data_IF_525547142915
#
_entry.id   IF_525547142915
#
_cell.length_a   1.000
_cell.length_b   1.000
_cell.length_c   1.000
_cell.angle_alpha   90.00
_cell.angle_beta   90.00
_cell.angle_gamma   90.00
#
_symmetry.space_group_name_H-M   'P 1'
#
loop_
_entity.id
_entity.type
_entity.pdbx_description
1 polymer ?
#
# COMPACT_ATOMS: atom_id res chain seq x y z
N UNK A 1 -31.28 11.84 -11.84
CA UNK A 1 -30.25 11.86 -10.45
C UNK A 1 -30.28 13.23 -10.90
N UNK A 2 -31.19 14.20 -9.70
CA UNK A 2 -30.48 15.52 -10.18
C UNK A 2 -29.06 16.00 -9.89
N UNK A 3 -28.60 17.08 -10.87
CA UNK A 3 -27.26 17.09 -11.47
C UNK A 3 -26.93 18.57 -10.79
N UNK A 4 -25.76 19.32 -10.06
CA UNK A 4 -25.36 20.14 -9.95
C UNK A 4 -24.48 20.59 -10.51
N UNK A 5 -23.90 22.04 -10.62
CA UNK A 5 -22.49 22.68 -10.58
C UNK A 5 -21.77 23.04 -9.33
N UNK A 6 -20.97 22.47 -9.34
CA UNK A 6 -19.62 22.76 -8.36
C UNK A 6 -18.77 23.87 -8.81
N UNK A 7 -18.28 25.05 -7.97
CA UNK A 7 -17.21 26.00 -7.90
C UNK A 7 -16.25 26.41 -7.36
N UNK A 8 -15.19 26.49 -7.39
CA UNK A 8 -14.10 26.73 -6.98
C UNK A 8 -13.15 28.08 -7.74
N UNK A 9 -12.99 28.96 -7.46
CA UNK A 9 -12.70 30.29 -8.00
C UNK A 9 -12.95 30.33 -9.43
N UNK A 10 -12.26 30.00 -10.65
CA UNK A 10 -12.28 30.00 -11.42
C UNK A 10 -12.76 28.63 -12.43
N UNK A 11 -12.50 27.68 -11.39
CA UNK A 11 -13.21 25.95 -12.24
C UNK A 11 -14.71 26.08 -11.92
N UNK A 12 -15.09 24.98 -12.89
CA UNK A 12 -16.53 24.65 -12.95
C UNK A 12 -16.62 23.23 -13.38
N UNK A 13 -17.35 22.12 -12.41
CA UNK A 13 -17.50 21.00 -12.81
C UNK A 13 -19.11 20.77 -12.60
N UNK A 14 -19.82 19.79 -13.67
CA UNK A 14 -20.75 19.57 -13.61
C UNK A 14 -20.81 17.81 -12.73
N UNK A 15 -21.37 18.01 -11.68
CA UNK A 15 -21.72 16.61 -10.78
C UNK A 15 -23.08 16.43 -10.06
N UNK A 16 -23.36 14.74 -10.51
CA UNK A 16 -24.24 14.29 -10.20
C UNK A 16 -24.55 15.02 -8.39
N UNK A 17 -25.77 15.31 -8.27
CA UNK A 17 -25.71 15.76 -6.67
C UNK A 17 -25.68 14.31 -5.55
N UNK A 18 -24.46 14.71 -4.79
CA UNK A 18 -24.03 13.80 -3.78
C UNK A 18 -25.47 13.16 -2.67
N UNK A 19 -25.13 12.18 -2.31
CA UNK A 19 -26.23 11.76 -0.80
C UNK A 19 -26.00 12.47 0.35
N UNK A 20 -24.79 12.96 0.72
CA UNK A 20 -24.86 13.30 1.79
C UNK A 20 -23.76 14.28 1.18
N UNK A 21 -23.48 15.94 2.80
CA UNK A 21 -23.07 16.93 2.67
C UNK A 21 -21.44 16.23 2.90
N UNK A 22 -20.96 15.54 3.26
CA UNK A 22 -19.45 14.67 3.46
C UNK A 22 -18.81 14.55 2.35
N UNK A 23 -19.90 13.98 1.33
CA UNK A 23 -19.61 13.41 0.44
C UNK A 23 -19.56 14.32 -0.78
N UNK A 24 -20.73 15.54 -0.90
CA UNK A 24 -20.16 16.83 -1.69
C UNK A 24 -18.75 17.25 -0.86
N UNK A 25 -18.71 17.94 -0.09
CA UNK A 25 -17.22 18.24 0.72
C UNK A 25 -16.01 17.18 -0.16
N UNK A 26 -16.15 16.26 0.28
CA UNK A 26 -15.38 14.94 -0.58
C UNK A 26 -14.98 15.51 -2.00
N UNK A 27 -16.17 15.11 -2.65
CA UNK A 27 -16.48 15.25 -4.25
C UNK A 27 -15.43 16.81 -4.61
N UNK A 28 -16.09 17.82 -3.77
CA UNK A 28 -15.73 19.44 -4.30
C UNK A 28 -14.46 19.72 -4.23
N UNK A 29 -13.96 19.22 -3.10
CA UNK A 29 -12.15 19.66 -2.92
C UNK A 29 -11.54 17.90 -3.47
N UNK A 30 -11.83 17.23 -3.96
CA UNK A 30 -11.00 15.83 -4.85
C UNK A 30 -10.81 16.23 -6.10
N UNK A 31 -12.15 17.15 -6.91
CA UNK A 31 -12.20 17.80 -8.36
C UNK A 31 -12.02 18.86 -8.51
N UNK A 32 -11.99 19.95 -7.41
CA UNK A 32 -12.19 21.25 -7.51
C UNK A 32 -10.61 21.80 -6.63
N UNK A 33 -9.59 20.82 -6.89
CA UNK A 33 -8.44 21.15 -6.67
C UNK A 33 -7.96 21.71 -5.06
N UNK A 34 -9.05 21.54 -4.24
CA UNK A 34 -8.98 23.09 -3.11
C UNK A 34 -8.13 22.14 -1.84
N UNK A 35 -6.72 22.43 -1.58
CA UNK A 35 -6.25 22.25 -0.37
C UNK A 35 -6.76 21.84 0.62
N UNK A 36 -6.11 21.12 1.64
CA UNK A 36 -7.11 20.40 2.94
C UNK A 36 -6.78 22.02 3.69
N UNK A 37 -5.43 22.18 3.68
CA UNK A 37 -5.32 23.55 4.63
C UNK A 37 -5.95 24.99 4.32
N UNK A 38 -7.12 25.20 3.29
CA UNK A 38 -7.96 26.18 2.84
C UNK A 38 -9.15 25.46 3.58
N UNK A 39 -9.65 26.41 4.70
CA UNK A 39 -10.94 26.25 5.22
C UNK A 39 -11.84 26.55 4.19
N UNK A 40 -13.26 25.83 3.96
CA UNK A 40 -13.84 25.99 2.86
C UNK A 40 -15.14 26.21 3.35
N UNK A 41 -16.84 27.08 2.91
CA UNK A 41 -17.80 26.97 2.98
C UNK A 41 -18.33 27.23 2.06
N UNK A 42 -19.32 25.93 1.89
CA UNK A 42 -20.11 25.86 0.59
C UNK A 42 -21.35 26.54 0.82
N UNK A 43 -21.56 27.13 -0.32
CA UNK A 43 -22.91 27.81 -0.38
C UNK A 43 -23.50 27.19 -1.88
N UNK A 44 -24.91 27.23 -1.48
CA UNK A 44 -25.90 26.91 -2.89
C UNK A 44 -26.35 28.23 -3.32
N UNK A 45 -26.94 28.15 -4.64
CA UNK A 45 -27.40 29.32 -5.69
C UNK A 45 -28.51 28.52 -6.16
N UNK A 46 -30.08 28.97 -6.33
CA UNK A 46 -31.29 28.59 -6.75
C UNK A 46 -30.75 29.15 -8.28
N UNK A 47 -30.24 30.55 -7.99
CA UNK A 47 -30.33 31.34 -9.52
C UNK A 47 -28.68 31.78 -9.36
N UNK A 48 -28.36 31.83 -10.68
CA UNK A 48 -27.12 32.60 -10.82
C UNK A 48 -27.01 33.74 -10.03
N UNK A 49 -27.53 34.61 -10.32
CA UNK A 49 -28.08 35.87 -9.92
C UNK A 49 -27.90 36.51 -8.40
N UNK A 50 -28.20 35.31 -7.41
CA UNK A 50 -28.76 35.48 -6.05
C UNK A 50 -27.56 34.98 -5.62
N UNK A 51 -27.57 35.92 -3.67
CA UNK A 51 -26.60 36.09 -3.26
C UNK A 51 -26.88 34.44 -2.67
N UNK A 52 -25.11 33.18 -2.35
CA UNK A 52 -25.18 32.10 -2.15
C UNK A 52 -25.56 31.80 -0.51
N UNK A 53 -26.41 30.67 -0.29
CA UNK A 53 -27.00 30.46 0.90
C UNK A 53 -26.10 29.68 1.28
N UNK A 54 -25.27 29.51 2.60
CA UNK A 54 -24.40 28.46 2.83
C UNK A 54 -25.34 27.25 3.36
N UNK A 55 -24.45 26.40 2.74
CA UNK A 55 -24.84 25.20 2.70
C UNK A 55 -23.98 24.37 4.07
N UNK A 56 -25.00 23.53 4.82
CA UNK A 56 -24.68 22.94 6.37
C UNK A 56 -25.15 21.24 6.12
N UNK A 57 -24.64 20.47 6.99
CA UNK A 57 -25.33 19.03 6.94
C UNK A 57 -26.92 18.89 7.18
N UNK A 58 -27.51 20.02 7.84
CA UNK A 58 -28.89 20.21 8.47
C UNK A 58 -29.72 21.01 7.22
N UNK A 59 -29.40 21.20 6.01
CA UNK A 59 -29.84 22.40 5.02
C UNK A 59 -29.73 21.69 3.68
N UNK A 60 -28.89 20.53 4.04
CA UNK A 60 -28.54 19.63 2.62
C UNK A 60 -29.68 19.31 1.83
N UNK A 61 -30.55 18.70 2.17
CA UNK A 61 -31.83 18.49 1.75
C UNK A 61 -32.53 19.01 1.26
N UNK A 62 -32.38 20.20 1.03
CA UNK A 62 -33.17 21.24 0.13
C UNK A 62 -32.39 21.99 -0.72
N UNK A 63 -31.54 21.03 -1.57
CA UNK A 63 -30.49 21.30 -2.71
C UNK A 63 -31.43 20.51 -3.91
N UNK A 64 -33.37 19.97 -4.31
CA UNK A 64 -33.56 19.77 -4.74
C UNK A 64 -33.82 20.68 -5.66
N UNK A 65 -33.79 21.75 -5.87
CA UNK A 65 -33.51 22.97 -7.36
C UNK A 65 -32.62 23.93 -7.11
N UNK A 66 -31.25 23.58 -6.56
CA UNK A 66 -30.11 23.76 -6.77
C UNK A 66 -29.01 24.09 -8.14
N UNK A 67 -28.98 24.81 -8.50
CA UNK A 67 -28.66 25.06 -10.31
C UNK A 67 -26.87 24.90 -9.65
N UNK A 68 -26.73 25.89 -8.73
CA UNK A 68 -24.82 26.08 -8.24
C UNK A 68 -23.85 25.97 -6.73
N UNK A 69 -23.62 24.94 -6.80
CA UNK A 69 -22.69 25.28 -5.13
C UNK A 69 -21.68 25.75 -5.07
N UNK A 70 -21.21 26.83 -4.56
CA UNK A 70 -19.39 27.82 -5.02
C UNK A 70 -18.70 27.24 -3.48
N UNK A 71 -17.87 26.68 -3.66
CA UNK A 71 -17.19 26.59 -2.46
C UNK A 71 -16.11 27.89 -1.90
N UNK A 72 -16.64 28.84 -1.08
CA UNK A 72 -15.84 29.60 -0.82
C UNK A 72 -14.72 29.74 0.41
N UNK A 73 -13.62 30.34 0.29
CA UNK A 73 -12.48 30.26 1.08
C UNK A 73 -13.13 30.81 2.90
N UNK A 74 -12.87 30.04 3.63
CA UNK A 74 -13.60 30.38 5.19
C UNK A 74 -12.45 31.57 6.01
N UNK A 75 -13.51 32.71 6.22
CA UNK A 75 -12.47 34.04 6.69
C UNK A 75 -11.65 33.33 8.32
N UNK A 76 -11.81 32.31 8.48
CA UNK A 76 -11.54 31.84 10.23
C UNK A 76 -10.21 31.39 9.77
N UNK A 77 -9.54 30.77 8.59
CA UNK A 77 -8.05 30.29 8.32
C UNK A 77 -7.13 31.04 8.50
N UNK A 78 -7.32 32.64 7.55
CA UNK A 78 -6.27 33.44 6.95
C UNK A 78 -6.22 34.38 8.81
N UNK A 79 -6.31 33.99 10.12
CA UNK A 79 -6.02 34.79 11.28
C UNK A 79 -4.82 33.93 11.92
N UNK A 80 -4.70 32.58 11.86
CA UNK A 80 -3.46 31.76 12.36
C UNK A 80 -2.32 31.59 11.76
N UNK A 81 -1.92 32.36 11.08
CA UNK A 81 -0.73 33.16 10.46
C UNK A 81 0.48 33.85 11.28
N UNK A 82 0.69 33.62 12.60
CA UNK A 82 1.86 34.16 13.50
C UNK A 82 3.23 33.73 13.65
N UNK A 83 3.88 34.79 12.46
CA UNK A 83 5.32 34.47 12.29
C UNK A 83 5.97 34.30 13.49
N UNK A 84 6.77 33.29 13.60
CA UNK A 84 8.35 33.32 14.75
C UNK A 84 9.43 34.63 13.95
N UNK A 85 9.08 35.20 14.09
CA UNK A 85 10.91 36.20 13.69
C UNK A 85 11.82 36.21 15.41
N UNK A 86 12.73 36.24 15.39
CA UNK A 86 13.16 36.90 16.64
C UNK A 86 13.96 38.45 16.19
N UNK A 87 14.15 39.40 16.86
CA UNK A 87 14.65 40.22 16.93
C UNK A 87 15.26 41.28 15.62
N UNK A 88 14.82 42.40 15.69
CA UNK A 88 15.11 43.35 16.26
C UNK A 88 16.35 44.32 16.73
N UNK A 89 16.31 45.41 15.47
CA UNK A 89 17.45 46.55 16.38
C UNK A 89 16.52 47.51 14.65
N UNK A 90 16.36 48.91 14.92
CA UNK A 90 16.36 50.13 14.36
C UNK A 90 17.60 50.66 13.75
N UNK A 91 17.77 51.15 12.60
CA UNK A 91 18.05 52.52 12.23
C UNK A 91 18.51 52.87 10.77
N UNK A 92 17.99 53.97 10.70
CA UNK A 92 17.96 54.38 9.28
C UNK A 92 19.81 55.38 8.70
N UNK A 93 20.10 55.13 7.22
CA UNK A 93 19.79 56.38 6.70
C UNK A 93 20.06 56.35 5.30
N UNK A 94 19.63 57.14 4.07
CA UNK A 94 19.18 57.51 2.82
C UNK A 94 20.91 58.02 2.25
N UNK A 95 21.34 57.39 1.39
CA UNK A 95 22.29 58.20 0.43
C UNK A 95 22.64 57.62 -0.91
N UNK A 96 21.73 57.79 -1.90
CA UNK A 96 22.44 57.81 -3.08
C UNK A 96 23.89 57.64 -3.68
N UNK A 97 23.93 56.62 -4.34
CA UNK A 97 25.22 56.26 -5.15
C UNK A 97 25.22 55.52 -6.45
N UNK A 98 24.62 56.12 -7.29
CA UNK A 98 24.69 55.63 -8.91
C UNK A 98 25.82 55.63 -9.43
N UNK A 99 25.93 54.06 -9.93
CA UNK A 99 27.11 54.17 -11.40
C UNK A 99 26.80 53.11 -12.24
N UNK A 100 25.97 53.39 -13.43
CA UNK A 100 25.95 53.12 -14.72
C UNK A 100 25.51 51.62 -15.06
N UNK A 101 24.52 51.43 -15.91
CA UNK A 101 23.89 50.60 -17.01
C UNK A 101 25.37 49.87 -17.21
N UNK A 102 25.35 48.62 -17.95
CA UNK A 102 25.75 47.88 -18.52
C UNK A 102 24.85 47.53 -18.90
N UNK A 103 24.20 47.04 -20.29
CA UNK A 103 23.22 46.35 -21.18
C UNK A 103 23.57 45.15 -21.62
N UNK A 104 23.58 44.19 -21.01
CA UNK A 104 23.28 42.81 -21.31
C UNK A 104 21.69 42.77 -21.72
N UNK A 105 21.50 42.32 -22.92
CA UNK A 105 20.31 42.18 -23.22
C UNK A 105 19.71 40.80 -22.40
N UNK A 106 18.53 40.83 -21.94
CA UNK A 106 18.27 39.31 -21.43
C UNK A 106 18.17 37.99 -22.96
N UNK A 107 19.09 37.30 -22.39
CA UNK A 107 18.78 35.98 -23.07
C UNK A 107 17.50 35.47 -22.78
N UNK A 108 16.65 34.91 -23.67
CA UNK A 108 15.09 35.00 -24.19
C UNK A 108 15.74 33.36 -23.31
N UNK A 109 15.53 32.92 -22.03
CA UNK A 109 15.57 31.12 -21.61
C UNK A 109 14.35 30.48 -22.65
N UNK A 110 14.92 29.56 -22.89
CA UNK A 110 13.55 28.68 -23.71
C UNK A 110 12.74 28.84 -22.91
N UNK A 111 11.59 28.90 -23.68
CA UNK A 111 10.01 28.90 -22.91
C UNK A 111 9.59 27.28 -22.61
N UNK A 112 9.93 26.90 -21.47
CA UNK A 112 9.65 25.50 -20.99
C UNK A 112 8.44 25.12 -21.35
N UNK A 113 7.98 24.20 -21.98
CA UNK A 113 6.87 23.52 -21.89
C UNK A 113 5.95 23.26 -21.12
N UNK A 114 4.63 23.57 -20.98
CA UNK A 114 3.80 23.90 -20.19
C UNK A 114 3.35 22.58 -19.96
N UNK A 115 3.13 21.81 -19.11
CA UNK A 115 2.56 20.34 -18.84
C UNK A 115 1.66 20.96 -18.07
N UNK A 116 0.41 20.42 -18.67
CA UNK A 116 -1.15 20.74 -17.80
C UNK A 116 -1.39 19.25 -17.53
N UNK A 117 -1.10 18.64 -18.22
CA UNK A 117 -1.68 17.06 -18.64
C UNK A 117 -0.40 15.91 -17.72
N UNK A 118 -0.47 15.50 -17.05
CA UNK A 118 0.18 14.04 -16.87
C UNK A 118 -0.68 12.61 -17.23
N UNK A 119 -0.16 11.86 -17.56
CA UNK A 119 -1.12 10.49 -17.89
C UNK A 119 -0.08 9.85 -16.71
N UNK A 120 -0.25 9.51 -15.25
CA UNK A 120 -0.06 8.03 -14.24
C UNK A 120 -0.40 6.57 -15.07
N UNK A 121 0.56 5.92 -15.27
CA UNK A 121 0.18 4.74 -15.01
C UNK A 121 0.69 3.94 -14.06
N UNK A 122 -0.03 3.22 -13.68
CA UNK A 122 0.12 2.56 -12.03
C UNK A 122 -0.45 1.00 -12.33
N UNK A 123 0.60 0.40 -12.27
CA UNK A 123 0.60 -1.07 -13.16
C UNK A 123 -0.53 -1.51 -14.33
N UNK A 124 0.11 -2.72 -15.35
CA UNK A 124 -0.59 -2.44 -16.05
C UNK A 124 -1.83 -2.27 -16.66
N UNK A 125 -2.72 -1.89 -15.60
CA UNK A 125 -4.23 -2.16 -15.50
C UNK A 125 -4.77 -0.73 -15.27
N UNK A 126 -3.76 0.43 -14.78
CA UNK A 126 -4.67 1.36 -14.25
C UNK A 126 -3.61 2.68 -14.82
N UNK A 127 -4.57 3.53 -15.35
CA UNK A 127 -4.09 4.92 -16.07
C UNK A 127 -5.45 5.89 -15.32
N UNK A 128 -4.19 7.08 -14.75
CA UNK A 128 -5.24 8.34 -14.52
C UNK A 128 -4.65 9.33 -15.06
N UNK A 129 -5.72 10.21 -15.21
CA UNK A 129 -4.66 11.84 -15.54
C UNK A 129 -4.69 12.46 -14.47
N UNK A 130 -3.92 13.19 -14.01
CA UNK A 130 -3.35 14.00 -13.13
C UNK A 130 -2.76 15.12 -13.74
N UNK A 131 -4.00 16.16 -12.88
CA UNK A 131 -3.77 17.69 -13.17
C UNK A 131 -2.90 18.42 -12.76
N UNK A 132 -1.67 18.78 -13.34
CA UNK A 132 -0.54 19.36 -12.38
C UNK A 132 -0.76 20.58 -12.40
N UNK A 133 -0.71 21.89 -11.08
CA UNK A 133 -0.69 22.99 -11.38
C UNK A 133 1.20 23.70 -11.57
N UNK A 134 0.92 23.82 -12.88
CA UNK A 134 2.14 24.76 -13.45
C UNK A 134 3.43 23.89 -14.04
N UNK A 135 3.19 24.56 -15.06
CA UNK A 135 4.60 24.62 -15.83
C UNK A 135 5.68 23.65 -15.58
N UNK A 136 5.77 22.38 -15.76
CA UNK A 136 7.14 21.41 -15.76
C UNK A 136 8.25 21.68 -14.71
N UNK A 137 7.93 22.37 -13.66
CA UNK A 137 8.61 22.55 -13.15
C UNK A 137 8.43 21.97 -11.32
N UNK A 138 6.93 21.07 -11.57
CA UNK A 138 6.61 20.17 -10.80
C UNK A 138 7.96 19.72 -10.63
N UNK A 139 8.24 19.42 -9.28
CA UNK A 139 9.14 18.12 -8.63
C UNK A 139 9.17 16.83 -8.62
N UNK A 140 9.60 16.18 -8.29
CA UNK A 140 9.70 15.14 -8.78
C UNK A 140 9.23 14.49 -7.44
N UNK A 141 9.34 14.92 -6.03
CA UNK A 141 8.89 14.84 -4.76
C UNK A 141 7.83 15.23 -4.42
N UNK A 142 7.15 16.61 -4.79
CA UNK A 142 5.37 17.35 -5.25
C UNK A 142 4.75 15.82 -5.98
N UNK A 143 5.32 15.52 -7.15
CA UNK A 143 4.60 14.79 -7.78
C UNK A 143 4.31 13.38 -7.23
N UNK A 144 5.08 12.48 -6.20
CA UNK A 144 4.94 11.73 -5.25
C UNK A 144 3.81 12.33 -4.26
N UNK A 145 4.22 12.88 -3.51
CA UNK A 145 3.35 13.59 -2.54
C UNK A 145 1.52 13.46 -3.61
N UNK A 146 1.39 14.01 -4.25
CA UNK A 146 0.56 13.97 -5.58
C UNK A 146 -0.27 12.79 -5.49
N UNK A 147 0.47 12.07 -6.19
CA UNK A 147 0.30 10.34 -6.35
C UNK A 147 -0.13 9.92 -4.85
N UNK A 148 0.86 10.10 -3.89
CA UNK A 148 0.60 9.84 -2.01
C UNK A 148 -0.82 10.18 -1.57
N UNK A 149 -1.52 11.18 -1.99
CA UNK A 149 -2.50 12.11 -1.60
C UNK A 149 -3.70 11.15 -2.29
N UNK A 150 -3.46 11.08 -3.63
CA UNK A 150 -4.17 10.61 -4.68
C UNK A 150 -5.04 8.95 -4.22
N UNK A 151 -4.18 8.07 -3.81
CA UNK A 151 -3.92 6.66 -3.26
C UNK A 151 -3.87 6.53 -2.38
N UNK A 152 -3.51 7.24 -1.39
CA UNK A 152 -3.65 7.03 0.35
C UNK A 152 -2.56 6.33 0.54
N UNK A 153 -1.13 6.33 0.07
CA UNK A 153 -0.01 5.68 1.05
C UNK A 153 0.53 6.71 0.55
N UNK A 154 2.06 6.53 1.20
CA UNK A 154 2.95 7.45 1.45
C UNK A 154 3.05 7.53 0.40
N UNK A 155 4.18 8.57 -0.01
CA UNK A 155 4.72 9.61 -1.30
C UNK A 155 6.50 8.41 -1.14
N UNK A 156 6.37 7.87 -0.61
CA UNK A 156 8.17 6.57 -0.21
C UNK A 156 7.65 5.85 -0.71
N UNK A 157 6.49 5.04 -0.96
CA UNK A 157 6.33 4.04 -1.67
C UNK A 157 6.52 4.17 -3.40
N UNK A 158 6.36 5.03 -3.37
CA UNK A 158 6.52 5.38 -5.44
C UNK A 158 8.18 5.40 -5.81
N UNK A 159 8.19 4.33 -6.80
CA UNK A 159 9.06 4.82 -7.58
C UNK A 159 8.70 5.09 -9.32
N UNK A 160 9.30 6.57 -9.77
CA UNK A 160 8.93 7.41 -10.88
C UNK A 160 9.85 7.03 -11.75
N UNK A 161 9.07 6.83 -13.25
CA UNK A 161 9.80 6.37 -14.37
C UNK A 161 8.90 7.32 -15.52
N UNK A 162 10.20 7.03 -16.36
CA UNK A 162 9.34 8.18 -17.53
C UNK A 162 10.20 7.68 -18.78
N UNK A 163 10.04 6.81 -19.74
CA UNK A 163 10.59 6.33 -20.51
C UNK A 163 11.53 5.45 -20.21
N UNK A 164 11.27 4.66 -19.45
CA UNK A 164 12.99 4.09 -18.76
C UNK A 164 13.90 4.55 -18.05
N UNK A 165 13.01 6.06 -18.01
CA UNK A 165 14.28 7.21 -17.11
C UNK A 165 13.95 7.22 -16.04
N UNK A 166 14.35 6.55 -14.42
CA UNK A 166 13.92 7.07 -13.07
C UNK A 166 13.95 8.30 -13.13
N UNK A 167 12.81 8.73 -12.33
CA UNK A 167 12.89 9.47 -11.96
C UNK A 167 13.41 10.03 -10.49
N UNK A 168 14.59 9.57 -9.95
CA UNK A 168 15.45 9.58 -8.91
C UNK A 168 15.52 10.59 -7.43
N UNK A 169 15.53 11.78 -8.18
CA UNK A 169 16.24 13.27 -7.62
C UNK A 169 14.73 13.87 -7.76
N UNK A 170 14.36 13.74 -6.31
CA UNK A 170 13.20 14.75 -5.59
C UNK A 170 13.20 16.47 -5.83
N UNK A 171 14.19 16.96 -6.25
CA UNK A 171 14.48 18.04 -6.04
C UNK A 171 14.71 18.58 -7.45
N UNK A 172 14.33 17.69 -8.34
CA UNK A 172 14.43 18.01 -9.75
C UNK A 172 12.97 18.04 -10.86
N UNK A 173 12.69 18.72 -11.34
CA UNK A 173 11.75 18.98 -11.98
C UNK A 173 11.36 17.88 -13.26
N UNK A 174 9.88 17.73 -13.79
CA UNK A 174 9.77 17.18 -14.67
C UNK A 174 10.13 17.58 -15.97
N UNK A 175 10.39 19.07 -16.24
CA UNK A 175 11.20 19.12 -17.13
C UNK A 175 12.34 19.55 -17.41
N UNK A 176 13.19 18.86 -16.42
CA UNK A 176 14.31 18.74 -16.42
C UNK A 176 14.98 17.37 -16.32
N UNK A 177 13.96 16.23 -16.18
CA UNK A 177 13.66 15.13 -16.86
C UNK A 177 13.05 14.34 -18.38
N UNK A 178 12.72 16.10 -19.48
CA UNK A 178 12.00 16.23 -20.84
C UNK A 178 10.95 15.62 -20.17
N UNK A 179 9.88 15.32 -19.25
CA UNK A 179 8.60 14.97 -19.10
C UNK A 179 7.82 16.28 -19.59
N UNK A 180 7.21 16.14 -20.75
CA UNK A 180 6.23 16.51 -21.70
C UNK A 180 4.35 16.54 -21.18
N UNK A 181 4.25 17.76 -21.23
CA UNK A 181 2.27 17.92 -21.64
C UNK A 181 1.80 16.39 -22.52
N UNK A 182 1.18 16.01 -21.31
CA UNK A 182 0.48 14.85 -22.21
C UNK A 182 1.17 13.21 -21.92
N UNK A 183 2.31 13.39 -21.86
CA UNK A 183 3.52 11.98 -21.33
C UNK A 183 3.02 10.99 -20.39
N UNK A 184 3.36 10.15 -20.29
CA UNK A 184 3.02 9.24 -19.64
C UNK A 184 4.25 8.83 -18.55
N UNK A 185 3.83 8.91 -17.15
CA UNK A 185 4.79 8.70 -16.23
C UNK A 185 4.12 7.23 -15.49
N UNK A 186 5.31 5.83 -15.11
CA UNK A 186 4.85 5.10 -14.23
C UNK A 186 5.35 5.06 -13.58
N UNK A 187 4.76 5.01 -12.35
CA UNK A 187 4.08 5.13 -11.08
C UNK A 187 4.47 3.27 -10.85
N UNK A 188 5.19 2.77 -10.50
CA UNK A 188 5.95 1.49 -10.08
C UNK A 188 6.07 1.57 -8.07
N UNK A 189 4.99 0.51 -7.74
CA UNK A 189 4.86 1.15 -5.94
C UNK A 189 6.10 0.04 -5.71
N UNK A 190 6.77 0.32 -4.41
CA UNK A 190 7.63 -0.76 -4.01
C UNK A 190 7.00 -2.00 -3.40
N UNK A 191 5.57 -2.10 -3.70
CA UNK A 191 4.70 -2.88 -2.83
C UNK A 191 5.36 -4.74 -3.19
N UNK A 192 6.43 -5.11 -2.35
CA UNK A 192 6.91 -6.18 -2.62
C UNK A 192 6.96 -7.17 -1.57
N UNK A 193 6.95 -6.57 -0.29
CA UNK A 193 7.55 -6.73 1.28
C UNK A 193 5.96 -7.67 1.64
N UNK A 194 6.30 -9.55 1.32
CA UNK A 194 5.40 -10.40 2.07
C UNK A 194 6.51 -10.51 3.69
N UNK A 195 5.64 -10.26 4.79
CA UNK A 195 5.88 -10.26 6.09
C UNK A 195 5.70 -11.71 6.56
N UNK A 196 6.51 -11.83 6.77
CA UNK A 196 6.74 -13.77 7.22
C UNK A 196 6.92 -13.98 8.03
N UNK A 197 5.97 -14.93 8.72
CA UNK A 197 6.95 -15.56 10.16
C UNK A 197 7.14 -17.27 10.56
N UNK A 198 8.34 -17.64 10.81
CA UNK A 198 8.36 -19.02 10.85
C UNK A 198 7.84 -19.51 11.89
N UNK A 199 6.78 -20.28 12.83
CA UNK A 199 6.86 -20.85 13.56
C UNK A 199 7.43 -22.68 13.58
N UNK A 200 7.79 -23.02 14.42
CA UNK A 200 8.13 -24.48 14.68
C UNK A 200 7.62 -24.77 15.67
N UNK A 201 6.39 -26.40 15.95
CA UNK A 201 5.95 -26.98 16.87
C UNK A 201 6.57 -28.36 17.03
N UNK A 202 7.27 -28.28 18.21
CA UNK A 202 7.58 -29.78 18.63
C UNK A 202 6.83 -30.93 18.61
N UNK A 203 6.73 -32.34 18.62
CA UNK A 203 6.39 -33.19 18.76
C UNK A 203 5.88 -33.20 20.11
N UNK A 204 4.66 -33.53 20.93
CA UNK A 204 4.12 -33.31 22.35
C UNK A 204 5.34 -34.38 23.39
N UNK A 205 5.14 -35.84 21.92
CA UNK A 205 6.14 -36.93 23.34
C UNK A 205 7.59 -36.52 23.19
N UNK A 206 8.36 -35.59 22.77
CA UNK A 206 9.65 -35.27 22.60
C UNK A 206 10.06 -33.94 23.84
N UNK A 207 10.71 -34.37 25.06
CA UNK A 207 10.27 -33.34 26.12
C UNK A 207 12.30 -32.95 25.90
N UNK A 208 13.44 -33.43 24.70
CA UNK A 208 14.68 -32.63 24.76
C UNK A 208 14.51 -32.23 23.72
N UNK A 209 15.83 -31.25 23.82
CA UNK A 209 16.04 -29.90 22.93
C UNK A 209 16.39 -31.14 21.41
N UNK A 210 15.45 -30.14 20.85
CA UNK A 210 15.97 -30.24 19.23
C UNK A 210 16.69 -29.34 18.25
N UNK A 211 17.39 -29.81 18.33
CA UNK A 211 18.89 -29.19 17.23
C UNK A 211 18.28 -29.35 15.60
N UNK A 212 18.00 -28.08 15.17
CA UNK A 212 17.63 -28.06 13.42
C UNK A 212 18.43 -26.63 12.96
N UNK A 213 18.05 -26.92 11.21
CA UNK A 213 18.77 -26.02 10.63
C UNK A 213 17.86 -25.59 9.65
N UNK A 214 17.17 -24.41 9.47
CA UNK A 214 16.02 -24.14 8.71
C UNK A 214 16.45 -23.43 7.94
N UNK A 215 16.33 -23.47 6.39
CA UNK A 215 17.00 -22.74 5.30
C UNK A 215 15.77 -22.41 4.50
N UNK A 216 15.41 -20.68 4.35
CA UNK A 216 14.81 -20.24 3.54
C UNK A 216 15.29 -19.91 2.12
N UNK A 217 14.92 -20.56 1.09
CA UNK A 217 15.48 -19.73 -0.69
C UNK A 217 14.94 -19.23 -1.17
N UNK A 218 14.86 -17.90 -1.34
CA UNK A 218 13.88 -17.58 -2.11
C UNK A 218 14.50 -17.72 -3.61
N UNK A 219 13.68 -17.53 -4.93
CA UNK A 219 14.03 -17.67 -6.50
C UNK A 219 14.08 -16.34 -7.16
N UNK A 220 15.58 -16.39 -7.46
CA UNK A 220 15.59 -15.00 -8.28
C UNK A 220 14.71 -14.60 -9.03
N UNK A 221 14.25 -12.92 -9.41
CA UNK A 221 14.98 -12.42 -8.57
C UNK A 221 14.62 -11.56 -7.19
N UNK A 222 14.00 -12.52 -6.15
CA UNK A 222 13.81 -11.94 -4.85
C UNK A 222 14.50 -12.25 -4.13
N UNK A 223 15.04 -11.66 -3.18
CA UNK A 223 16.01 -11.85 -1.56
C UNK A 223 15.04 -11.40 0.05
N UNK A 224 15.75 -12.45 0.54
CA UNK A 224 15.39 -12.54 1.91
C UNK A 224 16.15 -11.33 2.47
N UNK A 225 15.24 -10.88 3.95
CA UNK A 225 15.79 -10.19 4.75
C UNK A 225 14.95 -10.50 5.83
N UNK A 226 16.16 -11.00 6.94
CA UNK A 226 15.81 -11.37 8.30
C UNK A 226 15.62 -10.24 9.19
N UNK A 227 14.47 -10.02 10.14
CA UNK A 227 14.12 -9.01 10.98
C UNK A 227 14.92 -8.99 11.75
N UNK A 228 15.30 -9.98 12.26
CA UNK A 228 16.42 -10.50 13.46
C UNK A 228 18.06 -9.84 13.43
N UNK A 229 18.07 -9.36 11.93
CA UNK A 229 19.10 -8.60 11.88
C UNK A 229 19.38 -7.65 11.26
N UNK A 230 20.53 -6.56 11.71
CA UNK A 230 20.76 -5.12 11.41
C UNK A 230 20.55 -4.53 9.66
N UNK A 231 19.62 -3.74 9.32
CA UNK A 231 19.54 -3.23 8.33
C UNK A 231 20.51 -3.03 7.54
N UNK A 232 21.96 -3.03 8.08
CA UNK A 232 22.76 -2.59 7.02
C UNK A 232 23.92 -3.80 6.43
N UNK A 233 22.75 -5.02 6.62
CA UNK A 233 23.27 -6.33 5.78
C UNK A 233 22.64 -6.47 4.53
N UNK A 234 23.71 -6.96 3.69
CA UNK A 234 23.65 -7.48 2.19
C UNK A 234 22.03 -7.79 2.08
N UNK A 235 20.93 -7.94 1.33
CA UNK A 235 19.75 -9.35 1.24
C UNK A 235 20.46 -10.31 0.10
N UNK A 236 20.08 -11.13 0.60
CA UNK A 236 20.64 -12.59 0.15
C UNK A 236 19.36 -12.77 -0.42
N UNK A 237 19.37 -14.34 -1.26
CA UNK A 237 18.72 -15.11 -1.56
C UNK A 237 18.22 -16.06 -0.81
N UNK A 238 19.01 -16.42 0.04
CA UNK A 238 18.92 -17.90 0.91
C UNK A 238 19.06 -17.18 2.32
N UNK A 239 18.47 -17.75 3.33
CA UNK A 239 19.05 -17.34 4.78
C UNK A 239 19.18 -18.59 5.51
N UNK A 240 19.98 -19.11 6.46
CA UNK A 240 19.89 -20.05 7.19
C UNK A 240 19.81 -19.83 8.66
N UNK A 241 19.10 -20.64 9.45
CA UNK A 241 19.40 -20.52 10.65
C UNK A 241 19.32 -21.67 11.54
N UNK A 242 20.21 -21.85 12.71
CA UNK A 242 20.82 -23.10 13.06
C UNK A 242 19.64 -22.72 14.29
N UNK A 243 19.16 -23.37 14.65
CA UNK A 243 18.03 -23.19 15.69
C UNK A 243 17.47 -24.74 16.82
N UNK A 244 17.45 -24.27 18.25
CA UNK A 244 17.09 -25.11 18.47
C UNK A 244 15.99 -24.77 19.24
N UNK A 245 15.24 -26.07 20.09
CA UNK A 245 13.74 -25.58 20.28
C UNK A 245 14.06 -26.65 21.84
N UNK A 246 13.59 -26.22 22.59
CA UNK A 246 13.38 -26.43 24.12
C UNK A 246 11.63 -26.47 24.84
N UNK A 247 11.54 -27.32 25.71
CA UNK A 247 10.57 -27.88 26.09
C UNK A 247 9.80 -27.71 27.77
N UNK A 248 10.59 -26.45 27.92
CA UNK A 248 10.04 -26.17 29.48
C UNK A 248 8.89 -25.45 29.63
N UNK A 249 8.05 -25.13 27.98
CA UNK A 249 6.39 -24.58 28.02
C UNK A 249 6.42 -24.99 26.76
N UNK A 250 4.61 -24.82 26.64
CA UNK A 250 3.67 -25.57 25.74
C UNK A 250 4.45 -24.64 24.76
N UNK A 251 4.04 -22.94 24.66
CA UNK A 251 4.04 -21.78 23.73
C UNK A 251 5.14 -20.80 23.71
N UNK A 252 6.26 -21.12 24.44
CA UNK A 252 7.63 -20.35 24.08
C UNK A 252 8.67 -21.35 23.31
N UNK A 253 8.49 -21.09 22.13
CA UNK A 253 9.29 -21.90 20.87
C UNK A 253 10.04 -20.42 21.41
N UNK A 254 11.20 -20.78 22.12
CA UNK A 254 12.68 -20.14 22.03
C UNK A 254 13.26 -21.01 21.14
N UNK A 255 13.53 -19.84 19.82
CA UNK A 255 14.23 -20.28 18.88
C UNK A 255 16.12 -18.96 19.60
N UNK A 256 16.97 -20.20 19.93
CA UNK A 256 18.05 -19.80 19.79
C UNK A 256 19.00 -19.52 18.53
N UNK A 257 19.22 -18.06 18.36
CA UNK A 257 19.96 -17.85 16.89
C UNK A 257 20.85 -16.81 17.49
N UNK A 258 21.88 -17.68 17.86
CA UNK A 258 23.22 -16.52 18.56
C UNK A 258 22.44 -16.60 20.19
N UNK A 259 22.57 -16.01 20.61
CA UNK A 259 22.71 -15.39 21.95
C UNK A 259 20.93 -14.84 22.32
N UNK A 260 20.40 -15.13 21.57
CA UNK A 260 18.92 -14.75 21.85
C UNK A 260 17.86 -15.42 21.43
N UNK A 261 16.46 -15.74 22.18
CA UNK A 261 15.97 -16.46 21.85
C UNK A 261 14.36 -15.71 21.82
N UNK A 262 13.77 -16.41 20.46
CA UNK A 262 12.68 -15.62 19.70
C UNK A 262 11.67 -16.80 19.73
N UNK A 263 10.33 -15.80 19.61
CA UNK A 263 8.84 -16.70 19.51
C UNK A 263 9.02 -17.39 18.13
N UNK A 264 9.27 -16.07 17.10
CA UNK A 264 9.31 -17.20 15.89
C UNK A 264 10.17 -16.32 15.18
N UNK A 265 10.85 -17.27 13.66
CA UNK A 265 11.82 -16.24 12.74
C UNK A 265 10.98 -15.04 12.07
N UNK A 266 11.15 -14.73 11.58
CA UNK A 266 10.72 -13.22 10.68
C UNK A 266 10.97 -12.94 10.20
N UNK A 267 10.77 -12.96 8.54
CA UNK A 267 11.81 -13.08 6.89
C UNK A 267 10.73 -11.69 6.40
N UNK A 268 11.32 -10.86 5.76
CA UNK A 268 10.23 -10.28 4.50
C UNK A 268 11.37 -10.84 3.29
N UNK A 269 9.83 -11.16 2.74
CA UNK A 269 10.50 -11.34 1.34
C UNK A 269 10.01 -10.26 0.35
N UNK A 270 11.22 -9.75 -0.29
CA UNK A 270 11.29 -8.86 -1.41
C UNK A 270 11.60 -8.79 -2.62
N UNK A 271 11.26 -8.16 -3.54
CA UNK A 271 11.63 -7.70 -5.20
C UNK A 271 13.08 -6.61 -5.14
N UNK A 272 13.60 -7.77 -5.85
CA UNK A 272 15.12 -6.39 -6.11
C UNK A 272 14.94 -5.65 -6.59
N UNK A 273 14.75 -4.30 -5.78
CA UNK A 273 14.00 -2.79 -6.22
C UNK A 273 15.29 -2.43 -6.99
N UNK A 274 16.63 -3.55 -7.79
CA UNK A 274 17.32 -2.57 -8.97
C UNK A 274 16.84 -3.42 -10.28
N UNK A 275 16.33 -2.27 -11.18
CA UNK A 275 15.65 -2.70 -12.32
C UNK A 275 16.91 -3.68 -13.31
N UNK A 276 18.13 -3.31 -12.95
CA UNK A 276 19.05 -4.10 -13.63
C UNK A 276 19.61 -5.57 -13.18
N UNK A 277 19.07 -5.63 -12.02
CA UNK A 277 18.89 -7.38 -11.40
C UNK A 277 17.87 -7.74 -11.71
N UNK A 278 16.83 -7.22 -12.37
CA UNK A 278 15.99 -8.27 -12.87
C UNK A 278 15.99 -8.34 -14.78
N UNK A 279 17.38 -7.47 -15.09
CA UNK A 279 17.93 -8.10 -16.20
C UNK A 279 18.80 -9.02 -16.42
N UNK A 280 19.01 -9.56 -15.29
CA UNK A 280 20.08 -10.91 -15.12
C UNK A 280 19.30 -12.13 -14.83
N UNK A 281 18.04 -12.18 -14.98
CA UNK A 281 17.02 -13.71 -14.54
C UNK A 281 17.92 -14.64 -15.20
N UNK A 282 18.23 -15.66 -14.62
CA UNK A 282 19.10 -16.98 -15.95
C UNK A 282 17.49 -17.63 -16.24
N UNK A 283 17.96 -18.04 -17.67
CA UNK A 283 16.60 -19.07 -18.42
C UNK A 283 15.74 -18.86 -19.07
N UNK A 284 15.39 -18.25 -20.04
CA UNK A 284 14.21 -17.94 -20.58
C UNK A 284 13.41 -19.78 -20.96
N UNK A 285 14.47 -20.72 -20.24
CA UNK A 285 13.58 -21.91 -20.39
C UNK A 285 12.51 -22.39 -19.03
N UNK A 286 12.98 -21.27 -18.20
CA UNK A 286 11.68 -21.40 -16.65
C UNK A 286 10.29 -20.93 -17.57
N UNK A 287 9.61 -21.34 -17.16
CA UNK A 287 7.78 -21.14 -17.45
C UNK A 287 7.39 -20.76 -16.43
N UNK A 288 7.58 -19.66 -16.25
CA UNK A 288 6.72 -18.46 -14.64
C UNK A 288 5.40 -18.82 -14.91
N UNK A 289 4.23 -19.04 -15.46
CA UNK A 289 3.27 -18.94 -16.13
C UNK A 289 2.33 -18.88 -14.88
N UNK A 290 2.86 -19.81 -14.24
CA UNK A 290 1.84 -20.38 -13.02
C UNK A 290 2.54 -20.13 -11.41
N UNK A 291 3.28 -19.24 -11.46
CA UNK A 291 4.33 -19.14 -9.86
C UNK A 291 3.74 -17.59 -9.13
N UNK A 292 3.73 -17.65 -8.24
CA UNK A 292 3.39 -16.80 -7.35
C UNK A 292 4.79 -15.66 -7.00
N UNK A 293 4.28 -14.45 -7.79
CA UNK A 293 5.52 -13.64 -7.66
C UNK A 293 5.01 -12.07 -6.88
N UNK A 294 5.78 -12.33 -6.01
CA UNK A 294 6.21 -11.30 -4.79
C UNK A 294 6.36 -9.54 -5.15
N UNK A 295 6.49 -9.72 -6.54
CA UNK A 295 7.16 -8.70 -7.35
C UNK A 295 5.97 -7.97 -8.24
N UNK A 296 4.77 -8.79 -8.03
CA UNK A 296 3.79 -8.54 -9.39
C UNK A 296 2.47 -9.06 -8.14
N UNK A 297 2.25 -9.21 -7.04
CA UNK A 297 1.00 -10.01 -6.40
C UNK A 297 -0.35 -9.52 -7.17
N UNK A 298 -0.98 -10.74 -7.73
CA UNK A 298 -1.91 -10.37 -8.29
C UNK A 298 -3.32 -10.39 -7.17
N UNK A 299 -4.31 -9.72 -7.60
CA UNK A 299 -5.43 -9.85 -6.59
C UNK A 299 -6.24 -9.05 -8.01
N UNK A 300 -7.67 -9.80 -8.03
CA UNK A 300 -8.38 -9.38 -9.05
C UNK A 300 -9.86 -9.77 -8.60
N UNK A 301 -11.03 -9.15 -9.35
CA UNK A 301 -12.25 -9.66 -9.19
C UNK A 301 -12.41 -11.23 -9.19
N UNK A 302 -11.70 -12.03 -10.30
CA UNK A 302 -12.07 -13.32 -10.49
C UNK A 302 -11.49 -14.30 -9.60
N UNK A 303 -10.14 -13.75 -8.50
CA UNK A 303 -9.56 -14.53 -7.70
C UNK A 303 -9.92 -14.33 -6.40
N UNK A 304 -10.16 -13.51 -6.04
CA UNK A 304 -10.30 -13.12 -4.45
C UNK A 304 -11.76 -13.16 -4.23
N UNK A 305 -12.20 -12.85 -2.59
CA UNK A 305 -12.93 -12.73 -2.18
C UNK A 305 -12.95 -11.64 -1.67
N UNK A 306 -14.47 -10.58 -1.23
CA UNK A 306 -14.50 -9.34 -0.94
C UNK A 306 -15.09 -9.47 0.11
N UNK A 307 -14.40 -8.65 1.36
CA UNK A 307 -15.93 -8.49 2.41
C UNK A 307 -16.13 -7.02 2.59
N UNK A 308 -17.17 -6.75 3.48
CA UNK A 308 -16.47 -5.12 4.33
C UNK A 308 -15.94 -4.93 5.27
N UNK A 309 -15.03 -4.28 5.53
CA UNK A 309 -13.83 -3.93 6.42
C UNK A 309 -14.73 -4.53 8.08
N UNK A 310 -15.40 -4.28 8.70
CA UNK A 310 -16.58 -4.44 9.68
C UNK A 310 -16.62 -6.07 10.02
N UNK A 311 -16.41 -6.66 8.24
CA UNK A 311 -16.83 -8.44 8.88
C UNK A 311 -15.16 -8.83 8.67
N UNK A 312 -14.37 -8.37 7.85
CA UNK A 312 -13.09 -8.77 7.89
C UNK A 312 -12.19 -9.71 8.96
N UNK A 313 -11.99 -8.47 10.15
CA UNK A 313 -10.65 -9.08 10.99
C UNK A 313 -12.05 -10.20 11.80
N UNK A 314 -13.18 -9.80 12.03
CA UNK A 314 -13.81 -11.34 12.55
C UNK A 314 -13.67 -12.45 11.46
N UNK A 315 -13.98 -12.43 10.51
CA UNK A 315 -13.68 -13.39 9.54
C UNK A 315 -12.39 -14.07 9.44
N UNK A 316 -11.27 -13.15 9.12
CA UNK A 316 -9.40 -13.24 9.36
C UNK A 316 -9.25 -14.42 10.59
N UNK A 317 -10.31 -13.95 11.78
CA UNK A 317 -9.79 -14.72 13.25
C UNK A 317 -9.78 -16.43 12.94
N UNK A 318 -11.08 -16.39 12.06
CA UNK A 318 -11.81 -17.55 11.99
C UNK A 318 -11.01 -18.66 10.96
N UNK A 319 -10.76 -17.81 9.71
CA UNK A 319 -10.33 -18.69 8.63
C UNK A 319 -8.88 -19.30 9.28
N UNK A 320 -8.31 -18.33 9.86
CA UNK A 320 -6.80 -18.77 10.47
C UNK A 320 -7.11 -19.71 11.72
N UNK A 321 -8.31 -19.70 12.48
CA UNK A 321 -8.35 -21.35 12.90
C UNK A 321 -9.03 -22.45 12.66
N UNK A 322 -9.24 -22.60 11.11
CA UNK A 322 -9.64 -23.25 10.13
C UNK A 322 -8.31 -23.91 9.48
N UNK A 323 -7.33 -23.22 8.79
CA UNK A 323 -6.30 -23.46 8.99
C UNK A 323 -5.23 -23.86 10.14
N UNK A 324 -6.05 -24.19 11.63
CA UNK A 324 -5.24 -24.57 12.31
C UNK A 324 -4.50 -24.11 13.20
N UNK A 325 -4.19 -23.17 13.05
CA UNK A 325 -3.60 -22.04 13.58
C UNK A 325 -3.94 -22.04 15.19
N UNK A 326 -2.35 -21.93 16.25
CA UNK A 326 -2.94 -21.68 17.58
C UNK A 326 -3.42 -20.19 17.83
N UNK A 327 -4.27 -20.02 19.36
CA UNK A 327 -4.63 -18.80 18.91
C UNK A 327 -3.70 -17.59 19.34
N UNK A 328 -2.26 -17.89 20.09
CA UNK A 328 -1.13 -16.95 19.57
C UNK A 328 -0.54 -16.60 18.38
N UNK A 329 -0.80 -17.68 17.37
CA UNK A 329 -0.45 -17.43 16.33
C UNK A 329 -1.35 -16.48 15.58
N UNK A 330 -2.54 -16.99 15.54
CA UNK A 330 -3.53 -15.77 15.11
C UNK A 330 -3.58 -14.55 15.48
N UNK A 331 -3.35 -14.22 16.73
CA UNK A 331 -3.18 -12.75 17.05
C UNK A 331 -1.77 -11.85 16.80
N UNK A 332 -0.71 -12.82 16.73
CA UNK A 332 0.24 -12.59 16.36
C UNK A 332 1.01 -11.96 14.90
N UNK A 333 -0.06 -12.83 13.97
CA UNK A 333 -0.32 -12.52 12.46
C UNK A 333 -1.51 -11.13 12.26
N UNK A 334 -2.48 -11.05 13.18
CA UNK A 334 -3.31 -10.06 12.96
C UNK A 334 -2.71 -9.08 13.60
N UNK A 335 -1.68 -9.05 14.59
CA UNK A 335 -1.06 -7.74 14.76
C UNK A 335 -0.12 -7.42 14.38
N UNK A 336 0.57 -8.48 13.46
CA UNK A 336 1.58 -7.97 12.72
C UNK A 336 1.13 -7.22 11.71
N UNK A 337 0.07 -7.55 11.09
CA UNK A 337 -0.86 -6.74 9.50
C UNK A 337 -1.41 -4.95 10.35
N UNK A 338 -1.67 -5.09 11.15
CA UNK A 338 -2.77 -4.34 12.00
C UNK A 338 -2.61 -3.11 11.45
N UNK A 339 -1.07 -2.40 11.67
CA UNK A 339 -0.76 -0.80 10.21
C UNK A 339 -1.43 -0.85 8.93
N UNK A 340 -1.28 -1.92 8.39
CA UNK A 340 -1.54 -2.13 6.80
C UNK A 340 -3.32 -2.13 6.87
N UNK A 341 -4.01 -3.16 7.39
CA UNK A 341 -5.86 -2.53 7.55
C UNK A 341 -5.75 -1.90 8.47
N UNK A 342 -5.31 -1.31 9.32
CA UNK A 342 -6.03 0.32 9.95
C UNK A 342 -5.78 1.19 8.55
N UNK A 343 -4.83 1.52 7.69
CA UNK A 343 -4.90 2.19 6.46
C UNK A 343 -5.60 1.98 5.86
N UNK A 344 -6.10 0.45 5.54
CA UNK A 344 -6.87 -0.21 4.35
C UNK A 344 -8.29 0.58 5.02
N UNK A 345 -8.84 0.44 6.53
CA UNK A 345 -10.09 0.81 7.38
C UNK A 345 -10.01 2.51 7.26
N UNK A 346 -9.47 3.01 7.23
CA UNK A 346 -9.20 4.36 6.95
C UNK A 346 -9.66 4.86 5.28
N UNK A 347 -9.43 3.98 3.94
CA UNK A 347 -9.36 4.50 2.89
C UNK A 347 -10.93 3.85 2.21
N UNK A 348 -10.86 3.05 2.81
CA UNK A 348 -11.40 1.55 1.83
C UNK A 348 -12.34 1.60 2.32
N UNK A 349 -13.77 1.05 2.12
CA UNK A 349 -14.45 0.57 2.65
C UNK A 349 -14.83 -0.92 2.71
N UNK A 350 -14.26 -1.35 2.21
CA UNK A 350 -14.25 -2.78 1.67
C UNK A 350 -12.83 -3.86 1.31
N UNK A 351 -12.35 -4.97 1.80
CA UNK A 351 -11.24 -5.33 1.89
C UNK A 351 -11.38 -6.53 0.70
N UNK A 352 -10.46 -6.89 -0.17
CA UNK A 352 -10.49 -8.37 -1.08
C UNK A 352 -9.21 -8.63 -0.45
N UNK A 353 -9.57 -9.93 -0.45
CA UNK A 353 -8.48 -10.67 -0.49
C UNK A 353 -8.19 -12.05 -0.73
N UNK A 354 -7.13 -13.15 -0.95
CA UNK A 354 -7.52 -14.28 -1.10
C UNK A 354 -5.67 -15.33 -0.14
N UNK A 355 -6.26 -16.19 0.34
CA UNK A 355 -5.48 -16.78 0.74
C UNK A 355 -4.63 -17.95 -0.78
N UNK A 356 -3.10 -18.20 -0.81
CA UNK A 356 -1.80 -18.75 -1.66
C UNK A 356 -2.12 -20.30 -1.65
N UNK A 357 -2.44 -20.98 -2.61
CA UNK A 357 -2.46 -22.38 -2.70
C UNK A 357 -0.96 -22.66 -2.57
N UNK A 358 -0.77 -24.11 -1.95
CA UNK A 358 0.60 -24.35 -1.16
C UNK A 358 2.00 -24.79 -2.69
N UNK A 359 1.41 -24.95 -3.86
CA UNK A 359 1.76 -25.05 -4.87
C UNK A 359 2.36 -24.15 -5.94
N UNK A 360 1.60 -22.70 -5.72
CA UNK A 360 2.28 -21.96 -5.77
C UNK A 360 3.15 -21.29 -5.06
N UNK A 361 2.44 -20.86 -3.52
CA UNK A 361 4.30 -20.69 -3.28
C UNK A 361 5.50 -21.63 -2.60
N UNK A 362 5.12 -23.06 -3.23
CA UNK A 362 6.48 -23.71 -3.27
C UNK A 362 7.65 -23.34 -4.77
N UNK A 363 7.27 -22.70 -5.41
CA UNK A 363 7.33 -22.45 -6.77
C UNK A 363 8.34 -21.00 -6.50
N UNK A 364 7.74 -20.55 -5.53
CA UNK A 364 8.44 -18.92 -5.55
C UNK A 364 9.73 -18.25 -4.14
N UNK A 365 9.35 -20.06 -3.16
CA UNK A 365 10.55 -19.97 -2.51
C UNK A 365 10.51 -21.48 -2.14
N UNK A 366 11.69 -21.99 -1.16
CA UNK A 366 11.66 -22.96 -0.55
C UNK A 366 12.04 -23.16 1.05
N UNK A 367 11.53 -23.55 1.75
CA UNK A 367 11.88 -24.25 3.04
C UNK A 367 12.47 -25.43 3.09
N UNK A 368 14.19 -25.87 3.40
CA UNK A 368 14.79 -26.68 4.20
C UNK A 368 14.86 -26.79 5.38
N UNK A 369 14.33 -27.89 6.04
CA UNK A 369 14.13 -28.86 7.21
C UNK A 369 15.28 -29.33 7.31
N UNK A 370 16.53 -29.13 8.19
CA UNK A 370 17.80 -30.49 8.47
C UNK A 370 17.61 -30.61 9.87
N UNK A 371 16.56 -31.08 10.06
CA UNK A 371 16.75 -31.79 12.10
C UNK A 371 18.52 -32.56 12.12
N UNK A 372 18.48 -32.09 12.81
CA UNK A 372 20.19 -32.05 13.75
C UNK A 372 20.18 -33.32 14.81
N UNK A 373 19.13 -33.23 15.06
CA UNK A 373 18.64 -34.28 16.49
C UNK A 373 18.19 -35.78 15.96
N UNK A 374 19.24 -36.57 16.55
CA UNK A 374 19.13 -38.17 15.49
C UNK A 374 17.70 -38.99 16.23
N UNK A 375 16.84 -38.18 17.47
CA UNK A 375 15.92 -39.18 17.79
C UNK A 375 14.34 -38.67 17.22
N UNK A 376 14.34 -37.74 16.52
CA UNK A 376 13.11 -37.64 15.61
C UNK A 376 12.96 -38.56 14.38
N UNK A 377 12.19 -39.61 14.65
CA UNK A 377 12.20 -40.89 13.64
C UNK A 377 10.77 -39.88 12.22
N UNK A 378 10.40 -39.19 12.50
CA UNK A 378 9.65 -38.77 11.44
C UNK A 378 9.45 -37.40 10.80
N UNK A 379 9.65 -37.08 9.63
CA UNK A 379 9.89 -36.11 8.36
C UNK A 379 8.95 -34.90 9.29
N UNK A 380 9.83 -34.20 9.13
CA UNK A 380 9.09 -32.89 9.44
C UNK A 380 8.07 -32.56 8.84
N UNK A 381 6.66 -31.52 9.36
CA UNK A 381 5.85 -31.27 8.42
C UNK A 381 6.00 -29.77 8.22
N UNK A 382 5.68 -29.34 6.91
CA UNK A 382 6.22 -27.75 6.65
C UNK A 382 4.92 -27.46 5.52
N UNK A 383 4.06 -26.33 6.65
CA UNK A 383 3.06 -25.83 5.74
C UNK A 383 3.10 -24.38 5.96
N UNK A 384 2.68 -23.76 4.72
CA UNK A 384 2.69 -21.88 4.47
C UNK A 384 0.99 -21.51 4.21
N UNK A 385 1.09 -20.68 5.18
CA UNK A 385 -0.06 -19.59 5.05
C UNK A 385 0.30 -17.97 4.34
N UNK A 386 0.08 -18.05 3.05
CA UNK A 386 0.05 -16.80 2.57
C UNK A 386 -0.88 -15.44 2.43
N UNK A 387 -1.49 -14.67 2.80
CA UNK A 387 -2.73 -13.97 2.62
C UNK A 387 -2.26 -13.03 1.81
N UNK A 388 -2.93 -12.68 0.64
CA UNK A 388 -2.97 -11.37 -0.53
C UNK A 388 -3.97 -10.87 0.07
N UNK A 389 -3.93 -9.09 0.11
CA UNK A 389 -5.08 -8.37 0.71
C UNK A 389 -5.06 -6.91 0.55
N UNK A 390 -5.99 -5.97 -0.07
CA UNK A 390 -5.78 -4.71 -0.51
C UNK A 390 -7.61 -4.41 -0.37
N UNK A 391 -7.33 -3.33 -0.20
CA UNK A 391 -8.40 -2.10 0.24
C UNK A 391 -9.25 -1.94 -1.24
N UNK A 392 -10.44 -2.04 -1.04
CA UNK A 392 -11.23 -1.91 -2.40
C UNK A 392 -12.19 -0.94 -2.14
N UNK A 393 -12.25 0.60 -2.94
CA UNK A 393 -13.47 1.32 -2.84
C UNK A 393 -14.66 0.80 -3.68
N UNK A 394 -15.74 1.22 -3.30
CA UNK A 394 -16.87 0.99 -4.71
C UNK A 394 -17.23 2.43 -4.43
N UNK A 395 -16.76 2.84 -5.57
CA UNK A 395 -16.62 4.05 -5.75
C UNK A 395 -18.30 3.65 -7.04
N UNK A 396 -19.04 4.77 -6.95
CA UNK A 396 -20.15 4.83 -7.94
C UNK A 396 -19.82 5.04 -9.04
N UNK A 397 -19.70 4.71 -9.99
CA UNK A 397 -19.58 4.57 -11.31
C UNK A 397 -19.38 2.79 -11.99
N UNK A 398 -19.76 2.86 -13.60
CA UNK A 398 -19.68 2.03 -14.22
C UNK A 398 -18.84 0.85 -13.91
N UNK A 399 -18.96 -0.09 -13.45
CA UNK A 399 -18.88 -1.46 -13.28
C UNK A 399 -17.67 -1.59 -12.56
N UNK A 400 -17.67 -2.06 -11.20
CA UNK A 400 -17.14 -2.10 -10.11
C UNK A 400 -17.40 -3.99 -10.50
N UNK A 401 -16.28 -4.34 -10.90
CA UNK A 401 -16.53 -5.77 -11.24
C UNK A 401 -16.04 -6.58 -9.49
N UNK A 402 -16.03 -5.94 -8.29
CA UNK A 402 -15.20 -6.52 -7.33
C UNK A 402 -16.44 -7.02 -6.64
N UNK A 403 -17.90 -6.55 -6.89
CA UNK A 403 -19.21 -6.86 -6.26
C UNK A 403 -19.75 -8.29 -6.88
N UNK A 404 -18.84 -8.45 -8.00
CA UNK A 404 -18.85 -10.06 -8.01
C UNK A 404 -18.29 -11.21 -7.24
N UNK A 405 -17.26 -10.53 -6.56
CA UNK A 405 -16.60 -11.30 -5.24
C UNK A 405 -16.96 -10.95 -4.04
N UNK A 406 -18.07 -10.05 -3.80
CA UNK A 406 -18.52 -9.93 -2.57
C UNK A 406 -19.51 -11.11 -1.95
N UNK A 407 -18.92 -11.44 -0.33
CA UNK A 407 -19.57 -12.48 -0.16
C UNK A 407 -19.92 -11.25 1.48
N UNK A 408 -20.91 -12.24 1.96
CA UNK A 408 -21.53 -11.84 3.41
C UNK A 408 -20.36 -12.72 4.60
N UNK A 409 -20.13 -12.60 5.26
CA UNK A 409 -19.70 -12.76 6.70
C UNK A 409 -19.72 -14.76 6.50
N UNK A 410 -21.06 -14.93 6.64
CA UNK A 410 -21.49 -16.58 6.80
C UNK A 410 -21.16 -17.15 5.32
N UNK A 411 -21.02 -16.31 4.11
CA UNK A 411 -20.60 -17.35 2.86
C UNK A 411 -19.57 -17.18 2.92
N UNK A 412 -18.51 -16.60 3.52
CA UNK A 412 -16.77 -16.70 3.41
C UNK A 412 -16.48 -17.49 5.05
N UNK A 413 -17.20 -17.91 5.66
CA UNK A 413 -16.79 -18.58 7.06
C UNK A 413 -17.47 -19.87 6.56
N UNK A 414 -17.76 -20.19 5.51
CA UNK A 414 -18.29 -21.79 5.27
C UNK A 414 -17.13 -22.16 3.85
N UNK A 415 -16.52 -21.42 3.63
CA UNK A 415 -15.21 -21.94 2.38
C UNK A 415 -14.67 -22.89 3.73
N UNK A 416 -14.39 -23.57 2.71
CA UNK A 416 -13.36 -24.90 3.24
C UNK A 416 -11.86 -24.12 2.55
N UNK A 417 -11.21 -23.11 3.19
CA UNK A 417 -9.97 -22.64 2.85
C UNK A 417 -8.72 -23.08 2.95
N UNK A 418 -9.43 -24.96 3.85
CA UNK A 418 -7.57 -25.56 3.51
C UNK A 418 -7.77 -25.95 2.45
N UNK A 419 -9.24 -26.86 2.21
CA UNK A 419 -9.02 -27.56 0.95
C UNK A 419 -8.78 -26.56 -0.82
N UNK A 420 -9.14 -25.38 -0.34
CA UNK A 420 -8.73 -24.26 -1.36
C UNK A 420 -7.47 -24.27 -1.61
N UNK A 421 -6.19 -23.89 -0.66
CA UNK A 421 -5.07 -23.84 -0.35
C UNK A 421 -4.28 -24.86 -0.83
N UNK A 422 -4.96 -25.95 -0.50
CA UNK A 422 -4.28 -27.51 -0.67
C UNK A 422 -3.82 -27.50 0.21
N UNK A 423 -3.95 -26.92 1.98
CA UNK A 423 -3.55 -27.31 3.50
C UNK A 423 -4.07 -28.93 3.97
N UNK A 424 -3.27 -29.43 4.43
CA UNK A 424 -3.20 -30.86 5.26
C UNK A 424 -3.30 -30.76 6.31
N UNK A 425 -4.77 -29.94 6.82
CA UNK A 425 -4.99 -29.73 8.42
C UNK A 425 -4.98 -30.92 9.17
N UNK A 426 -4.86 -32.40 8.67
CA UNK A 426 -4.56 -33.47 9.60
C UNK A 426 -3.42 -33.62 9.79
N UNK A 427 -2.36 -33.53 8.61
CA UNK A 427 -1.23 -33.43 8.83
C UNK A 427 -0.46 -32.49 9.77
N UNK A 428 -1.24 -31.10 10.24
CA UNK A 428 -0.66 -29.80 10.87
C UNK A 428 -1.31 -30.12 12.41
N UNK A 429 -2.27 -30.68 12.59
CA UNK A 429 -2.89 -31.31 13.93
C UNK A 429 -2.21 -32.28 14.10
N UNK A 430 -0.98 -33.17 13.24
CA UNK A 430 -0.31 -34.34 13.96
C UNK A 430 0.68 -34.16 15.11
N UNK A 431 0.21 -34.28 16.11
CA UNK A 431 1.57 -33.61 17.44
C UNK A 431 2.49 -34.99 17.68
N UNK A 432 2.67 -35.94 16.95
CA UNK A 432 3.83 -36.88 16.98
C UNK A 432 5.22 -36.17 15.99
N UNK A 433 4.50 -35.22 15.46
CA UNK A 433 5.62 -34.12 14.30
C UNK A 433 6.16 -33.31 14.83
N UNK A 434 7.26 -32.77 13.98
CA UNK A 434 7.71 -31.74 14.20
C UNK A 434 7.21 -30.67 13.13
N UNK A 435 6.39 -29.67 13.68
CA UNK A 435 5.80 -28.67 12.50
C UNK A 435 6.51 -27.25 11.96
N UNK A 436 6.90 -27.09 10.95
CA UNK A 436 6.94 -25.70 10.54
C UNK A 436 6.20 -24.98 9.63
N UNK A 437 5.80 -24.14 10.35
CA UNK A 437 4.54 -23.61 10.17
C UNK A 437 4.66 -21.66 9.41
N UNK A 438 5.16 -21.62 8.12
CA UNK A 438 5.50 -20.43 7.46
C UNK A 438 3.77 -19.49 7.53
N UNK A 439 3.08 -18.76 8.30
CA UNK A 439 2.84 -17.70 7.93
C UNK A 439 3.01 -16.15 7.94
N UNK A 440 1.81 -15.34 6.93
CA UNK A 440 2.34 -14.17 6.77
C UNK A 440 1.00 -13.75 5.61
N UNK A 441 1.20 -12.38 5.41
CA UNK A 441 0.21 -11.78 4.10
C UNK A 441 1.37 -10.20 3.45
N UNK A 442 0.91 -10.24 2.73
CA UNK A 442 1.44 -8.95 1.95
C UNK A 442 0.03 -8.27 1.30
N UNK A 443 0.17 -6.75 1.41
CA UNK A 443 -0.64 -6.03 1.06
C UNK A 443 -0.79 -6.12 -0.40
N UNK A 444 -1.80 -6.18 -1.51
CA UNK A 444 -1.56 -5.73 -2.61
C UNK A 444 -2.00 -4.36 -2.87
N UNK A 445 -1.83 -3.07 -3.88
CA UNK A 445 -2.28 -2.16 -3.56
C UNK A 445 -3.72 -2.47 -5.11
N UNK A 446 -4.74 -2.19 -4.62
CA UNK A 446 -5.90 -2.34 -5.60
C UNK A 446 -6.64 -0.54 -5.36
N UNK A 447 -5.92 -0.19 -6.57
CA UNK A 447 -6.84 0.93 -7.22
C UNK A 447 -7.52 0.61 -8.23
N UNK A 448 -8.76 0.98 -7.67
CA UNK A 448 -10.20 1.11 -8.98
C UNK A 448 -11.31 2.10 -8.28
#
# INVERSE_FOLDING_TARGET
MAQVFIQYEAQRLLIPLPQSFDALLFIGRAYLSIPLTVGVCPRYHHGVAEPGTELTEANYHALQDCILISFDPSPAVAARGLVNQPDGTLQAEAREVVPKERSQAPAVAPAQPEIEHLWIVYDQSCKYELLLPGKGTTLTGALKDMIAERTGYDADFFDLTHGYTPLDDINKSLGEYNVCNGDTVEADTCFGVAKLAIYLLKPAAHRRNTKLSLRVACIPPFTVHNSHLADDLPREHSYTWDVSVDSDSDWHMHIQSGEQWYRHLSWTGETASDPNRLRHVPDPGYNYGAAFRPSAPSLTPDNATVLKFGDFVPFLEHALETLSLTPEMRSDFILRHSPQLQTINDHFPHVAFRFLPQDLLSTSSTIDVRVRTPNLSRPPVVSRILMLFGGVAFADGYRNEWVKAERTLDAAKRVDWAAQIGLHVGSMLDETKLHVIEVGAMEVPLFK
#
